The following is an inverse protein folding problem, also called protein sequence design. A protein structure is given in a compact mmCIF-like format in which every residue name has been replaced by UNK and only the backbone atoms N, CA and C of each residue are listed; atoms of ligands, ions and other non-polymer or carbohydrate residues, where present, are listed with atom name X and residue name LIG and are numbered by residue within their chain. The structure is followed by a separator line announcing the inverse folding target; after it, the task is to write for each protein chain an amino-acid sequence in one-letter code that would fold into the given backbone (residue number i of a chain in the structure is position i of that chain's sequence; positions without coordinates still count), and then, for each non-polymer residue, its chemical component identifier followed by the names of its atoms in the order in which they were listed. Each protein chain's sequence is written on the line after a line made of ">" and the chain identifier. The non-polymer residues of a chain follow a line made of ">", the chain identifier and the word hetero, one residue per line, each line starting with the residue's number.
data_IF_631166681517
#
_entry.id   IF_631166681517
#
_cell.length_a   1.000
_cell.length_b   1.000
_cell.length_c   1.000
_cell.angle_alpha   90.00
_cell.angle_beta   90.00
_cell.angle_gamma   90.00
#
_symmetry.space_group_name_H-M   'P 1'
#
loop_
_entity.id
_entity.type
_entity.pdbx_description
1 polymer ?
#
# COMPACT_ATOMS: atom_id res chain seq x y z
N UNK A 1 -30.78 3.79 6.26
CA UNK A 1 -30.32 1.95 6.37
C UNK A 1 -31.07 2.02 7.81
N UNK A 2 -31.13 0.36 7.84
CA UNK A 2 -32.33 -0.53 8.59
C UNK A 2 -31.34 -1.13 9.23
N UNK A 3 -31.67 -1.30 10.87
CA UNK A 3 -31.93 -1.87 12.32
C UNK A 3 -31.17 -3.33 12.16
N UNK A 4 -31.20 -3.77 11.03
CA UNK A 4 -30.60 -5.21 10.22
C UNK A 4 -29.10 -4.62 9.73
N UNK A 5 -29.33 -3.64 9.16
CA UNK A 5 -27.46 -3.29 8.62
C UNK A 5 -26.74 -3.20 9.21
N UNK A 6 -27.32 -2.04 10.49
CA UNK A 6 -26.35 -1.36 11.35
C UNK A 6 -25.93 -2.43 12.02
N UNK A 7 -26.53 -3.55 12.77
CA UNK A 7 -26.23 -4.70 13.33
C UNK A 7 -25.29 -5.46 12.03
N UNK A 8 -25.12 -6.09 11.33
CA UNK A 8 -24.41 -6.74 9.87
C UNK A 8 -22.71 -5.97 10.14
N UNK A 9 -23.23 -4.95 9.93
CA UNK A 9 -21.92 -3.78 9.80
C UNK A 9 -20.66 -3.82 11.26
N UNK A 10 -21.71 -3.54 12.17
CA UNK A 10 -20.98 -3.45 13.57
C UNK A 10 -20.73 -5.15 13.75
N UNK A 11 -21.05 -5.81 13.54
CA UNK A 11 -20.63 -7.46 13.44
C UNK A 11 -19.57 -7.96 12.79
N UNK A 12 -19.57 -7.09 11.18
CA UNK A 12 -18.50 -7.39 10.65
C UNK A 12 -17.24 -6.57 10.64
N UNK A 13 -17.75 -5.67 11.24
CA UNK A 13 -16.37 -4.61 11.37
C UNK A 13 -15.11 -5.05 12.59
N UNK A 14 -15.22 -6.28 12.59
CA UNK A 14 -14.34 -6.98 13.62
C UNK A 14 -13.75 -7.68 13.02
N UNK A 15 -12.09 -7.56 12.96
CA UNK A 15 -11.49 -8.57 11.85
C UNK A 15 -11.50 -9.84 12.12
N UNK A 16 -11.76 -10.40 13.29
CA UNK A 16 -11.78 -11.54 13.22
C UNK A 16 -12.78 -12.21 13.34
N UNK A 17 -14.06 -11.70 13.12
CA UNK A 17 -15.60 -12.21 12.62
C UNK A 17 -15.46 -12.14 11.27
N UNK A 18 -14.61 -11.02 10.71
CA UNK A 18 -14.85 -10.90 8.92
C UNK A 18 -13.73 -12.28 8.36
N UNK A 19 -12.16 -12.60 9.19
CA UNK A 19 -11.81 -13.24 8.32
C UNK A 19 -12.21 -14.56 8.47
N UNK A 20 -12.95 -14.65 10.02
CA UNK A 20 -13.81 -16.32 9.75
C UNK A 20 -14.55 -16.32 9.17
N UNK A 21 -15.68 -15.96 8.74
CA UNK A 21 -16.15 -15.66 7.60
C UNK A 21 -16.33 -15.85 6.29
N UNK A 22 -15.13 -15.27 5.62
CA UNK A 22 -14.34 -15.12 4.41
C UNK A 22 -13.94 -16.64 4.02
N UNK A 23 -12.57 -16.97 5.35
CA UNK A 23 -11.86 -18.19 5.44
C UNK A 23 -13.04 -19.57 5.49
N UNK A 24 -14.28 -19.33 5.80
CA UNK A 24 -15.28 -20.31 6.00
C UNK A 24 -16.54 -20.22 4.63
N UNK A 25 -16.77 -18.96 4.17
CA UNK A 25 -17.61 -19.15 3.24
C UNK A 25 -17.34 -18.96 1.94
N UNK A 26 -15.87 -18.05 1.58
CA UNK A 26 -15.49 -17.99 0.41
C UNK A 26 -14.27 -19.16 0.08
N UNK A 27 -13.58 -19.34 0.84
CA UNK A 27 -12.27 -20.30 0.82
C UNK A 27 -12.78 -21.63 1.69
N UNK A 28 -13.85 -22.23 1.62
CA UNK A 28 -14.51 -23.72 1.61
C UNK A 28 -13.97 -24.12 3.21
N UNK A 29 -13.74 -23.50 4.42
CA UNK A 29 -12.99 -23.88 5.33
C UNK A 29 -11.24 -23.17 5.40
N UNK A 30 -10.20 -23.54 4.76
CA UNK A 30 -9.35 -22.88 5.10
C UNK A 30 -8.96 -21.45 5.92
N UNK A 31 -7.96 -21.24 6.17
CA UNK A 31 -7.47 -20.61 6.88
C UNK A 31 -6.46 -19.68 6.38
N UNK A 32 -7.03 -18.59 5.25
CA UNK A 32 -6.29 -18.07 4.60
C UNK A 32 -6.29 -16.46 4.78
N UNK A 33 -6.83 -16.20 5.32
CA UNK A 33 -6.84 -14.56 6.15
C UNK A 33 -6.62 -14.91 7.17
N UNK A 34 -5.40 -14.00 8.20
CA UNK A 34 -5.86 -13.58 9.44
C UNK A 34 -5.69 -12.34 9.78
N UNK A 35 -6.94 -12.13 10.84
CA UNK A 35 -6.99 -11.49 11.85
C UNK A 35 -6.20 -9.70 12.06
N UNK A 36 -5.07 -10.92 11.89
CA UNK A 36 -3.85 -9.47 12.75
C UNK A 36 -3.28 -8.86 11.67
N UNK A 37 -3.23 -9.51 10.03
CA UNK A 37 -3.03 -8.70 8.45
C UNK A 37 -4.36 -8.69 8.47
N UNK A 38 -5.26 -8.28 9.09
CA UNK A 38 -6.47 -7.72 8.82
C UNK A 38 -7.00 -6.11 8.93
N UNK A 39 -6.90 -5.60 8.01
CA UNK A 39 -7.00 -3.83 8.51
C UNK A 39 -8.82 -3.22 8.07
N UNK A 40 -9.25 -2.43 9.08
CA UNK A 40 -10.05 -1.86 8.11
C UNK A 40 -10.17 -0.56 7.59
N UNK A 41 -10.25 -0.38 6.02
CA UNK A 41 -10.33 0.47 4.99
C UNK A 41 -11.22 0.94 4.77
N UNK A 42 -11.53 2.41 4.78
CA UNK A 42 -12.70 3.32 4.21
C UNK A 42 -12.32 3.24 2.65
N UNK A 43 -13.28 2.47 1.75
CA UNK A 43 -13.63 2.83 0.13
C UNK A 43 -14.23 3.97 0.52
N UNK A 44 -14.10 5.35 -0.64
CA UNK A 44 -14.74 6.76 -0.51
C UNK A 44 -14.47 6.97 -1.60
N UNK A 45 -16.15 6.32 -2.92
CA UNK A 45 -16.50 6.94 -3.84
C UNK A 45 -17.07 8.27 -4.35
N UNK A 46 -16.53 9.21 -4.80
CA UNK A 46 -17.13 10.27 -5.17
C UNK A 46 -17.54 9.96 -6.56
N UNK A 47 -19.08 10.22 -6.56
CA UNK A 47 -19.91 10.22 -7.69
C UNK A 47 -19.62 11.61 -8.10
N UNK A 48 -19.90 11.85 -9.73
CA UNK A 48 -19.65 13.41 -10.59
C UNK A 48 -21.23 13.81 -9.88
N UNK A 49 -22.16 14.23 -8.98
CA UNK A 49 -22.93 14.41 -8.44
C UNK A 49 -22.57 14.85 -6.87
N UNK A 50 -21.07 14.90 -6.48
CA UNK A 50 -20.78 14.76 -5.26
C UNK A 50 -21.51 14.03 -4.09
N UNK A 51 -22.09 12.82 -4.38
CA UNK A 51 -22.55 11.69 -3.77
C UNK A 51 -21.43 10.73 -3.22
N UNK A 52 -21.05 10.91 -1.91
CA UNK A 52 -20.00 9.98 -1.29
C UNK A 52 -20.54 8.65 -0.98
N UNK A 53 -19.84 7.65 -1.87
CA UNK A 53 -20.86 6.35 -1.69
C UNK A 53 -19.65 5.75 -0.55
N UNK A 54 -20.41 4.87 0.37
CA UNK A 54 -19.40 3.89 0.84
C UNK A 54 -19.62 2.53 0.66
N UNK A 55 -18.81 1.64 0.88
CA UNK A 55 -19.51 0.04 1.07
C UNK A 55 -19.06 0.04 2.96
N UNK A 56 -20.45 -0.96 2.89
CA UNK A 56 -21.19 -1.35 4.20
C UNK A 56 -19.67 -1.35 5.21
N UNK A 57 -18.42 -2.91 4.83
CA UNK A 57 -17.70 -2.70 5.58
C UNK A 57 -16.92 -3.41 4.56
N UNK A 58 -15.64 -2.92 4.40
CA UNK A 58 -14.69 -3.20 3.69
C UNK A 58 -13.00 -3.48 4.30
N UNK A 59 -12.26 -4.26 4.65
CA UNK A 59 -11.06 -4.58 4.96
C UNK A 59 -10.33 -4.81 3.89
N UNK A 60 -8.98 -4.72 4.36
CA UNK A 60 -7.44 -4.43 3.02
C UNK A 60 -6.87 -5.54 4.20
N UNK A 61 -6.57 -6.87 3.37
CA UNK A 61 -5.63 -7.75 4.34
C UNK A 61 -4.53 -8.19 3.29
N UNK A 62 -3.31 -8.68 4.32
CA UNK A 62 -2.42 -9.33 2.91
C UNK A 62 -2.45 -10.50 2.90
N UNK A 63 -2.01 -11.25 1.91
CA UNK A 63 -2.37 -12.57 1.07
C UNK A 63 -1.06 -12.98 0.35
N UNK A 64 -0.05 -14.24 0.81
CA UNK A 64 1.23 -14.13 -0.05
C UNK A 64 1.66 -13.03 -0.94
N UNK A 65 2.07 -11.77 0.12
CA UNK A 65 3.16 -10.36 -0.12
C UNK A 65 1.91 -9.65 -1.24
N UNK A 66 0.96 -9.92 -1.54
CA UNK A 66 0.26 -9.17 -1.75
C UNK A 66 -0.87 -8.22 -1.22
N UNK A 67 -1.43 -7.32 -1.38
CA UNK A 67 -2.61 -6.53 -0.25
C UNK A 67 -3.73 -7.09 -1.49
N UNK A 68 -4.85 -7.16 -0.53
CA UNK A 68 -6.24 -7.63 -1.13
C UNK A 68 -7.05 -6.60 -0.29
N UNK A 69 -8.19 -6.20 -1.06
CA UNK A 69 -9.28 -5.40 -0.46
C UNK A 69 -10.59 -6.36 -0.46
N UNK A 70 -11.16 -6.67 0.55
CA UNK A 70 -12.81 -7.57 0.62
C UNK A 70 -13.51 -6.89 1.29
N UNK A 71 -14.55 -7.15 0.48
CA UNK A 71 -15.88 -5.74 0.98
C UNK A 71 -16.72 -6.73 1.16
N UNK A 72 -18.10 -6.36 1.76
CA UNK A 72 -19.31 -6.90 2.42
C UNK A 72 -20.51 -6.00 2.10
N UNK A 73 -20.99 -6.17 1.06
CA UNK A 73 -22.28 -5.35 0.84
C UNK A 73 -23.73 -6.36 1.36
N UNK A 74 -24.75 -5.22 2.76
CA UNK A 74 -25.34 -6.19 3.37
C UNK A 74 -26.81 -6.31 2.62
N UNK A 75 -27.16 -6.65 2.37
CA UNK A 75 -28.61 -6.65 1.37
C UNK A 75 -29.92 -7.46 2.09
N UNK A 76 -30.62 -6.62 2.64
CA UNK A 76 -32.02 -7.45 3.00
C UNK A 76 -32.82 -8.07 2.17
N UNK A 77 -32.79 -7.31 0.57
CA UNK A 77 -33.72 -8.06 0.04
C UNK A 77 -33.11 -8.54 -1.35
N UNK A 78 -33.37 -9.46 -2.27
CA UNK A 78 -32.27 -9.70 -3.66
C UNK A 78 -32.77 -8.23 -4.53
N UNK A 79 -31.88 -7.74 -4.66
CA UNK A 79 -31.99 -6.65 -5.71
C UNK A 79 -30.92 -6.95 -6.80
N UNK A 80 -31.49 -7.28 -8.07
CA UNK A 80 -30.85 -7.84 -9.24
C UNK A 80 -29.50 -6.86 -9.68
N UNK A 81 -30.27 -5.35 -9.55
CA UNK A 81 -29.01 -4.23 -9.62
C UNK A 81 -27.67 -4.29 -8.85
N UNK A 82 -27.64 -4.91 -7.97
CA UNK A 82 -26.82 -4.53 -6.85
C UNK A 82 -25.43 -5.36 -7.47
N UNK A 83 -25.51 -5.90 -8.55
CA UNK A 83 -24.02 -6.71 -9.46
C UNK A 83 -23.53 -5.08 -10.11
N UNK A 84 -24.54 -4.73 -10.85
CA UNK A 84 -24.44 -3.61 -11.25
C UNK A 84 -23.77 -2.22 -10.61
N UNK A 85 -24.05 -1.66 -9.65
CA UNK A 85 -23.96 -1.42 -8.46
C UNK A 85 -22.36 -1.67 -7.48
N UNK A 86 -22.23 -2.94 -7.45
CA UNK A 86 -21.31 -2.89 -6.69
C UNK A 86 -19.58 -2.80 -7.99
N UNK A 87 -20.14 -3.48 -9.75
CA UNK A 87 -18.84 -3.23 -10.53
C UNK A 87 -19.02 -1.39 -10.26
N UNK A 88 -19.69 -0.59 -10.27
CA UNK A 88 -19.33 1.06 -10.66
C UNK A 88 -18.67 1.26 -9.18
N UNK A 89 -19.12 1.13 -8.13
CA UNK A 89 -18.42 1.29 -6.67
C UNK A 89 -17.07 0.90 -7.40
N UNK A 90 -16.34 -0.48 -7.84
CA UNK A 90 -15.55 -0.93 -8.36
C UNK A 90 -14.22 -0.23 -9.23
N UNK A 91 -15.45 0.10 -10.17
CA UNK A 91 -14.52 0.95 -11.26
C UNK A 91 -14.22 2.31 -10.63
N UNK A 92 -15.13 3.27 -9.91
CA UNK A 92 -14.65 4.31 -9.57
C UNK A 92 -13.71 4.17 -8.12
N UNK A 93 -13.25 3.82 -7.64
CA UNK A 93 -12.15 2.87 -6.66
C UNK A 93 -10.89 2.93 -7.44
N UNK A 94 -11.16 2.41 -8.73
CA UNK A 94 -9.96 2.07 -9.68
C UNK A 94 -9.60 3.68 -10.20
N UNK A 95 -10.31 4.47 -10.68
CA UNK A 95 -10.47 6.19 -11.34
C UNK A 95 -9.82 6.56 -10.22
N UNK A 96 -9.94 6.60 -8.94
CA UNK A 96 -9.45 7.20 -7.67
C UNK A 96 -8.12 6.88 -7.21
N UNK A 97 -7.61 5.40 -7.22
CA UNK A 97 -6.29 4.94 -7.55
C UNK A 97 -5.45 5.53 -8.41
N UNK A 98 -6.13 5.46 -9.93
CA UNK A 98 -5.69 5.96 -10.97
C UNK A 98 -4.90 7.74 -11.39
N UNK A 99 -6.30 8.47 -10.18
CA UNK A 99 -5.61 10.02 -10.19
C UNK A 99 -4.66 10.50 -8.83
N UNK A 100 -4.79 9.29 -8.00
CA UNK A 100 -3.83 9.54 -7.00
C UNK A 100 -2.55 9.20 -6.95
N UNK A 101 -2.13 8.20 -7.65
CA UNK A 101 -0.76 7.55 -8.09
C UNK A 101 -0.46 8.04 -9.07
N UNK A 102 0.74 8.82 -8.76
CA UNK A 102 1.53 9.16 -10.44
C UNK A 102 2.28 8.22 -11.16
N UNK A 103 2.52 6.82 -10.47
CA UNK A 103 3.11 5.86 -11.28
C UNK A 103 1.96 5.59 -12.47
N UNK A 104 0.84 5.53 -11.70
CA UNK A 104 -0.60 4.94 -12.75
C UNK A 104 -0.81 5.99 -13.65
N UNK A 105 -0.78 7.18 -13.45
CA UNK A 105 -1.06 8.24 -14.69
C UNK A 105 -0.18 7.95 -15.37
N UNK A 106 1.35 8.06 -14.65
CA UNK A 106 2.24 8.29 -16.57
C UNK A 106 1.86 6.92 -16.69
N UNK A 107 1.31 5.63 -16.65
CA UNK A 107 0.79 4.59 -17.58
C UNK A 107 0.11 4.81 -18.75
N UNK A 108 -1.15 5.33 -17.73
CA UNK A 108 -2.29 5.39 -18.74
C UNK A 108 -2.04 6.76 -20.13
N UNK A 109 -1.10 7.87 -19.84
CA UNK A 109 -0.61 8.68 -20.89
C UNK A 109 0.49 8.63 -21.50
N UNK A 110 1.21 6.84 -21.61
CA UNK A 110 1.84 6.31 -22.37
C UNK A 110 0.91 5.39 -23.01
N UNK A 111 0.96 5.75 -24.64
CA UNK A 111 0.17 5.53 -25.54
C UNK A 111 0.73 3.46 -25.51
N UNK A 112 0.44 2.70 -24.84
CA UNK A 112 1.08 1.52 -25.04
C UNK A 112 0.12 0.92 -24.61
N UNK A 113 -0.08 -0.36 -25.82
CA UNK A 113 -1.20 -1.62 -26.46
C UNK A 113 -1.25 -2.53 -25.12
N UNK A 114 -2.56 -2.90 -24.98
CA UNK A 114 -3.25 -3.76 -24.18
C UNK A 114 -2.33 -4.49 -22.83
N UNK A 115 -1.51 -3.90 -21.67
CA UNK A 115 -0.56 -4.73 -21.10
C UNK A 115 -1.54 -5.48 -19.64
N UNK A 116 -1.69 -6.65 -19.99
CA UNK A 116 -2.70 -7.31 -18.65
C UNK A 116 -1.48 -6.92 -17.48
N UNK A 117 -2.88 -7.24 -16.37
CA UNK A 117 -2.69 -6.63 -15.06
C UNK A 117 -0.99 -7.17 -14.41
N UNK A 118 -0.86 -8.43 -14.67
CA UNK A 118 0.50 -8.82 -14.30
C UNK A 118 1.85 -8.15 -14.66
N UNK A 119 1.58 -7.43 -16.17
CA UNK A 119 3.12 -6.24 -17.01
C UNK A 119 2.77 -5.37 -15.92
N UNK A 120 2.37 -4.64 -15.27
CA UNK A 120 1.67 -3.51 -14.26
C UNK A 120 2.25 -3.75 -12.92
N UNK A 121 2.10 -4.84 -12.39
CA UNK A 121 2.47 -5.08 -11.19
C UNK A 121 3.88 -5.12 -11.00
N UNK A 122 4.52 -5.71 -12.34
CA UNK A 122 6.33 -5.75 -13.00
C UNK A 122 6.91 -4.53 -12.80
N UNK A 123 5.40 -3.53 -13.39
CA UNK A 123 6.52 -2.36 -13.86
C UNK A 123 6.51 -1.94 -12.37
N UNK A 124 5.37 -1.56 -11.79
CA UNK A 124 5.22 -0.65 -10.74
C UNK A 124 6.48 -0.89 -9.37
N UNK A 125 6.75 -2.66 -9.50
CA UNK A 125 8.21 -2.79 -8.24
C UNK A 125 9.08 -2.43 -9.06
N UNK A 126 9.13 -2.47 -10.21
CA UNK A 126 10.79 -2.09 -10.66
C UNK A 126 11.13 -0.63 -10.66
N UNK A 127 9.79 0.55 -10.74
CA UNK A 127 9.57 2.01 -10.62
C UNK A 127 10.05 1.90 -9.38
N UNK A 128 9.27 1.33 -7.85
CA UNK A 128 9.65 1.35 -6.62
C UNK A 128 11.32 1.00 -6.73
N UNK A 129 11.51 0.36 -7.21
CA UNK A 129 13.05 -0.39 -6.86
C UNK A 129 14.11 0.76 -7.13
N UNK A 130 13.45 1.58 -8.04
CA UNK A 130 14.74 2.38 -9.01
C UNK A 130 14.55 4.00 -8.19
N UNK A 131 13.47 4.08 -7.43
CA UNK A 131 12.81 5.36 -7.08
C UNK A 131 13.72 5.45 -5.36
N UNK A 132 13.35 3.71 -4.65
CA UNK A 132 14.54 3.53 -3.60
C UNK A 132 15.70 3.49 -3.62
N UNK A 133 16.20 2.84 -4.89
CA UNK A 133 18.16 2.90 -5.10
C UNK A 133 18.21 4.69 -5.15
N UNK A 134 17.59 5.50 -6.19
CA UNK A 134 17.50 6.56 -5.83
C UNK A 134 17.63 7.92 -4.44
N UNK A 135 16.70 7.23 -3.70
CA UNK A 135 16.64 7.96 -2.79
C UNK A 135 18.02 7.59 -1.75
N UNK A 136 17.68 6.64 -1.87
CA UNK A 136 19.42 5.78 -0.72
C UNK A 136 20.38 6.17 -1.09
N UNK A 137 20.40 6.48 -2.75
CA UNK A 137 22.26 7.60 -2.81
C UNK A 137 21.94 8.46 -2.44
N UNK A 138 21.25 9.42 -2.75
CA UNK A 138 20.95 10.87 -2.23
C UNK A 138 21.35 11.09 -0.45
N UNK A 139 20.85 10.04 -0.13
CA UNK A 139 20.42 9.56 1.52
C UNK A 139 21.83 9.37 1.84
N UNK A 140 22.60 8.72 1.58
CA UNK A 140 24.22 8.29 1.44
C UNK A 140 25.12 8.80 1.23
N UNK A 141 24.80 10.10 0.15
CA UNK A 141 25.37 11.29 -0.29
C UNK A 141 25.79 12.15 0.79
N UNK A 142 24.59 12.75 1.31
CA UNK A 142 24.29 13.23 2.50
C UNK A 142 24.81 12.61 3.77
N UNK A 143 24.94 11.78 3.78
CA UNK A 143 25.61 11.37 5.35
C UNK A 143 27.31 11.11 5.28
N UNK A 144 27.42 10.86 4.06
CA UNK A 144 28.70 11.13 3.44
C UNK A 144 29.69 12.34 3.85
N UNK A 145 28.83 13.56 3.19
CA UNK A 145 29.18 14.84 3.32
C UNK A 145 29.07 15.58 4.55
N UNK A 146 28.22 14.69 5.64
CA UNK A 146 28.14 15.08 7.03
C UNK A 146 28.65 14.54 7.64
N UNK A 147 29.57 13.37 7.26
CA UNK A 147 30.92 12.54 8.22
C UNK A 147 32.03 13.45 7.59
N UNK A 148 32.39 13.60 6.37
CA UNK A 148 33.57 14.56 6.09
C UNK A 148 33.66 16.29 7.02
N UNK A 149 32.48 16.84 6.84
CA UNK A 149 32.81 17.87 7.94
C UNK A 149 32.93 17.39 9.39
N UNK A 150 32.36 16.65 9.79
CA UNK A 150 33.15 15.91 11.05
C UNK A 150 33.92 15.87 11.16
N UNK A 151 34.85 14.93 10.48
CA UNK A 151 35.36 14.96 10.40
C UNK A 151 36.81 15.50 10.28
N UNK A 152 36.53 16.57 9.40
CA UNK A 152 36.88 18.10 9.03
C UNK A 152 37.44 19.04 10.08
N UNK A 153 36.27 18.79 11.08
CA UNK A 153 36.32 19.66 12.01
C UNK A 153 37.29 19.31 13.56
N UNK A 154 37.71 17.93 13.17
CA UNK A 154 38.50 17.09 14.49
C UNK A 154 39.28 16.95 13.88
N UNK A 155 40.35 17.32 12.56
CA UNK A 155 41.49 17.13 11.76
C UNK A 155 41.99 15.69 11.35
N UNK A 156 40.48 14.75 11.38
CA UNK A 156 40.32 13.66 11.00
C UNK A 156 40.63 13.39 9.52
N UNK A 157 40.53 13.82 8.91
CA UNK A 157 40.58 13.81 7.18
C UNK A 157 41.87 13.06 6.74
N UNK A 158 43.01 12.64 7.64
CA UNK A 158 44.10 11.99 6.93
C UNK A 158 43.66 10.33 7.35
N UNK A 159 42.92 10.30 8.55
CA UNK A 159 42.27 8.53 8.60
C UNK A 159 41.57 8.35 7.94
N UNK A 160 40.30 8.88 7.60
CA UNK A 160 39.46 8.87 6.60
C UNK A 160 39.84 8.56 5.26
N UNK A 161 40.60 9.24 4.36
CA UNK A 161 41.39 9.04 3.21
C UNK A 161 42.78 7.38 3.65
N UNK A 162 42.61 7.24 4.37
CA UNK A 162 43.79 5.81 4.33
C UNK A 162 42.77 4.73 4.66
N UNK A 163 41.76 4.83 5.35
CA UNK A 163 40.60 3.59 6.17
C UNK A 163 39.31 3.90 5.43
N UNK A 164 38.79 4.88 5.12
CA UNK A 164 37.27 5.32 4.21
C UNK A 164 36.69 4.13 3.80
N UNK A 165 37.72 3.57 2.81
CA UNK A 165 37.01 2.89 1.83
C UNK A 165 36.30 0.76 2.49
N UNK A 166 36.68 1.14 4.12
CA UNK A 166 36.15 -0.34 5.02
C UNK A 166 34.74 0.22 5.02
N UNK A 167 33.77 -0.27 5.01
CA UNK A 167 32.34 0.07 5.13
C UNK A 167 32.18 -0.05 7.17
N UNK A 168 32.94 -1.13 7.09
CA UNK A 168 33.07 -1.24 9.09
C UNK A 168 33.61 0.06 9.53
N UNK A 169 34.39 0.79 9.15
CA UNK A 169 35.07 2.13 10.09
C UNK A 169 34.15 3.04 9.64
N UNK A 170 33.71 2.81 7.84
CA UNK A 170 32.51 3.88 7.70
C UNK A 170 30.99 3.95 8.88
N UNK A 171 30.53 2.53 9.13
CA UNK A 171 29.82 2.51 10.38
C UNK A 171 30.10 3.03 11.52
N UNK A 172 31.53 2.83 12.05
CA UNK A 172 31.62 3.48 13.08
C UNK A 172 31.82 4.71 13.29
N UNK A 173 32.09 5.16 12.33
CA UNK A 173 32.55 6.84 12.37
C UNK A 173 31.05 7.68 12.15
N UNK A 174 30.03 6.82 11.49
CA UNK A 174 28.35 7.04 11.77
C UNK A 174 27.90 7.47 12.85
N UNK A 175 28.02 6.02 13.40
CA UNK A 175 27.48 5.88 14.87
C UNK A 175 28.00 6.69 15.55
N UNK A 176 29.60 7.11 15.80
CA UNK A 176 30.20 8.03 16.61
C UNK A 176 29.74 9.55 16.70
N UNK A 177 29.13 9.97 15.45
CA UNK A 177 28.85 11.27 15.23
C UNK A 177 26.93 11.43 14.92
N UNK A 178 26.63 10.08 15.70
CA UNK A 178 25.37 10.26 15.19
C UNK A 178 24.44 10.34 14.20
N UNK A 179 24.89 10.10 13.23
CA UNK A 179 24.52 10.09 11.66
C UNK A 179 24.06 8.94 11.17
#
# INVERSE_FOLDING_TARGET
>A
MGKKDEILNRYFCDSQRFCDFFNGVVFGGDQLLDPKDTVSCETVCRTAGGLRRQRDVCMKTSYQGSYVICAVENQTDIHYGMVVRTMLMDAMEYDRQLTEDDRLLELLTQEKEERGMNVLSDYMIEKGKMEGRKEGLETGEQHMISLIRCLQAENRLEEFLAEGDDPQKRARWLKEYGL
#
